data_IF_130252525353
#
_entry.id   IF_130252525353
#
_cell.length_a   1.000
_cell.length_b   1.000
_cell.length_c   1.000
_cell.angle_alpha   90.00
_cell.angle_beta   90.00
_cell.angle_gamma   90.00
#
_symmetry.space_group_name_H-M   'P 1'
#
loop_
_entity.id
_entity.type
_entity.pdbx_description
1 polymer ?
#
# COMPACT_ATOMS: atom_id res chain seq x y z
N UNK A 1 -10.26 57.21 59.29
CA UNK A 1 -11.50 58.25 57.87
C UNK A 1 -11.91 56.97 56.86
N UNK A 2 -12.94 56.93 56.66
CA UNK A 2 -13.48 56.08 55.77
C UNK A 2 -13.65 56.70 54.48
N UNK A 3 -12.58 54.98 53.56
CA UNK A 3 -13.19 55.29 52.53
C UNK A 3 -13.64 53.67 51.95
N UNK A 4 -14.24 53.51 51.11
CA UNK A 4 -14.99 52.37 50.45
C UNK A 4 -15.08 52.78 49.06
N UNK A 5 -14.55 51.26 48.19
CA UNK A 5 -14.84 51.63 46.64
C UNK A 5 -14.53 50.23 46.32
N UNK A 6 -15.90 48.99 46.33
CA UNK A 6 -16.68 49.72 44.95
C UNK A 6 -16.08 47.93 43.97
N UNK A 7 -17.02 46.85 44.02
CA UNK A 7 -16.56 45.78 43.33
C UNK A 7 -16.95 45.90 42.26
N UNK A 8 -16.81 45.85 40.86
CA UNK A 8 -17.22 45.87 39.38
C UNK A 8 -17.13 44.22 39.05
N UNK A 9 -18.54 43.96 39.26
CA UNK A 9 -18.66 42.27 38.52
C UNK A 9 -18.58 42.58 36.86
N UNK A 10 -17.71 41.69 36.43
CA UNK A 10 -17.92 41.43 34.68
C UNK A 10 -18.57 40.77 34.84
N UNK A 11 -19.80 40.31 33.62
CA UNK A 11 -20.58 40.01 32.69
C UNK A 11 -19.68 39.43 32.01
N UNK A 12 -19.57 37.78 31.88
CA UNK A 12 -18.93 37.12 30.83
C UNK A 12 -20.21 36.56 30.09
N UNK A 13 -20.02 37.34 28.86
CA UNK A 13 -20.74 36.96 27.78
C UNK A 13 -20.31 35.80 26.46
N UNK A 14 -21.44 34.57 27.45
CA UNK A 14 -20.92 33.57 26.63
C UNK A 14 -21.64 33.36 25.16
N UNK A 15 -20.76 33.77 24.16
CA UNK A 15 -21.35 34.04 22.83
C UNK A 15 -20.90 32.26 22.08
N UNK A 16 -22.78 31.50 21.96
CA UNK A 16 -22.42 30.33 21.75
C UNK A 16 -22.02 30.46 19.85
N UNK A 17 -20.92 29.83 19.78
CA UNK A 17 -20.50 29.81 18.29
C UNK A 17 -20.77 28.80 17.78
N UNK A 18 -22.24 28.01 17.19
CA UNK A 18 -22.76 26.99 16.18
C UNK A 18 -21.46 27.35 15.53
N UNK A 19 -20.89 25.85 15.10
CA UNK A 19 -20.29 25.51 14.29
C UNK A 19 -21.22 24.44 13.15
N UNK A 20 -21.90 25.31 12.19
CA UNK A 20 -22.31 24.48 11.15
C UNK A 20 -21.51 23.69 10.28
N UNK A 21 -21.15 22.34 10.59
CA UNK A 21 -21.20 21.33 10.26
C UNK A 21 -21.11 21.06 8.39
N UNK A 22 -20.68 21.36 7.62
CA UNK A 22 -20.89 20.82 6.37
C UNK A 22 -20.25 19.88 6.07
N UNK A 23 -21.35 18.87 5.79
CA UNK A 23 -20.63 17.40 5.13
C UNK A 23 -20.74 17.66 4.47
N UNK A 24 -19.53 18.15 3.37
CA UNK A 24 -19.62 17.89 2.00
C UNK A 24 -19.39 16.07 2.11
N UNK A 25 -20.43 15.61 1.27
CA UNK A 25 -20.25 14.07 0.71
C UNK A 25 -19.29 14.13 -0.22
N UNK A 26 -18.04 13.50 0.13
CA UNK A 26 -17.06 12.95 -0.21
C UNK A 26 -18.43 11.54 -1.43
N UNK A 27 -18.26 11.72 -2.77
CA UNK A 27 -18.36 11.07 -3.33
C UNK A 27 -18.23 9.59 -3.17
N UNK A 28 -18.78 8.68 -2.60
CA UNK A 28 -18.67 7.08 -2.04
C UNK A 28 -18.01 7.26 -3.65
N UNK A 29 -17.02 6.67 -3.75
CA UNK A 29 -16.48 5.93 -4.70
C UNK A 29 -16.85 4.90 -5.24
N UNK A 30 -17.72 4.78 -6.24
CA UNK A 30 -18.74 3.52 -5.84
C UNK A 30 -18.31 2.06 -7.16
N UNK A 31 -16.86 2.08 -7.13
CA UNK A 31 -16.11 1.32 -8.46
C UNK A 31 -15.32 0.33 -7.74
N UNK A 32 -15.55 0.53 -6.25
CA UNK A 32 -14.18 -0.90 -5.59
C UNK A 32 -12.55 -0.33 -5.78
N UNK A 33 -11.50 -1.02 -5.61
CA UNK A 33 -9.91 -1.04 -6.25
C UNK A 33 -9.70 0.06 -5.14
N UNK A 34 -10.02 0.90 -4.77
CA UNK A 34 -9.74 2.07 -3.90
C UNK A 34 -8.13 1.79 -3.06
N UNK A 35 -7.32 2.22 -3.44
CA UNK A 35 -6.06 1.98 -2.56
C UNK A 35 -6.41 2.32 -0.75
N UNK A 36 -5.96 1.70 -0.29
CA UNK A 36 -6.12 1.39 1.27
C UNK A 36 -4.86 2.36 2.16
N UNK A 37 -5.17 3.04 2.91
CA UNK A 37 -4.47 3.24 3.74
C UNK A 37 -3.41 2.61 4.53
N UNK A 38 -1.64 2.97 4.49
CA UNK A 38 -0.88 2.11 5.03
C UNK A 38 -1.06 1.30 6.14
N UNK A 39 -2.18 1.90 7.26
CA UNK A 39 -2.31 1.25 8.19
C UNK A 39 -3.84 0.62 8.37
N UNK A 40 -4.06 0.02 7.32
CA UNK A 40 -5.15 -0.45 7.32
C UNK A 40 -4.95 -2.26 6.80
N UNK A 41 -5.35 -3.05 7.58
CA UNK A 41 -5.30 -4.11 8.71
C UNK A 41 -6.71 -4.99 7.69
N UNK A 42 -6.74 -5.02 6.52
CA UNK A 42 -7.81 -5.78 5.93
C UNK A 42 -7.43 -7.26 6.30
N UNK A 43 -8.99 -8.18 6.96
CA UNK A 43 -8.91 -9.49 7.06
C UNK A 43 -7.87 -9.65 8.63
N UNK A 44 -7.48 -8.51 9.09
CA UNK A 44 -6.55 -8.58 10.37
C UNK A 44 -4.93 -8.38 9.69
N UNK A 45 -4.60 -8.95 8.63
CA UNK A 45 -3.45 -8.86 8.24
C UNK A 45 -2.84 -7.16 7.70
N UNK A 46 -1.54 -6.55 8.33
CA UNK A 46 -1.01 -5.47 7.80
C UNK A 46 -0.27 -5.64 6.44
N UNK A 47 0.49 -4.50 6.30
CA UNK A 47 1.38 -4.58 4.94
C UNK A 47 3.07 -4.98 5.22
N UNK A 48 3.06 -5.50 6.23
CA UNK A 48 4.43 -5.88 7.15
C UNK A 48 4.09 -7.79 7.04
N UNK A 49 2.61 -7.90 7.61
CA UNK A 49 3.16 -9.49 7.45
C UNK A 49 2.58 -9.87 5.69
N UNK A 50 1.93 -9.31 5.17
CA UNK A 50 1.83 -9.73 3.87
C UNK A 50 3.42 -9.63 3.12
N UNK A 51 4.38 -8.49 3.16
CA UNK A 51 5.63 -8.36 2.78
C UNK A 51 6.57 -9.90 3.75
N UNK A 52 6.34 -10.38 4.79
CA UNK A 52 6.95 -11.47 5.22
C UNK A 52 6.58 -12.54 4.64
N UNK A 53 4.98 -12.84 4.16
CA UNK A 53 4.43 -14.17 3.27
C UNK A 53 5.25 -14.07 2.09
N UNK A 54 4.93 -12.88 1.12
CA UNK A 54 5.14 -12.40 -0.30
C UNK A 54 6.71 -12.46 -0.50
N UNK A 55 8.01 -12.16 0.40
CA UNK A 55 9.11 -11.97 0.75
C UNK A 55 9.79 -13.43 0.50
N UNK A 56 9.32 -14.44 1.11
CA UNK A 56 9.65 -15.74 0.77
C UNK A 56 9.74 -16.29 -0.68
N UNK A 57 8.31 -15.94 -1.49
CA UNK A 57 8.17 -16.15 -2.67
C UNK A 57 9.38 -15.26 -3.79
N UNK A 58 9.60 -13.85 -3.59
CA UNK A 58 10.46 -12.85 -3.94
C UNK A 58 11.96 -13.23 -3.94
N UNK A 59 12.11 -13.62 -2.55
CA UNK A 59 13.67 -14.03 -2.40
C UNK A 59 14.34 -15.19 -2.35
N UNK A 60 13.43 -16.32 -2.28
CA UNK A 60 13.93 -17.51 -2.73
C UNK A 60 13.40 -17.78 -3.84
N UNK A 61 14.20 -18.64 -4.92
CA UNK A 61 14.03 -19.30 -5.75
C UNK A 61 12.42 -19.65 -5.89
N UNK A 62 11.33 -19.61 -6.92
CA UNK A 62 9.98 -19.26 -6.79
C UNK A 62 9.87 -21.21 -6.64
N UNK A 63 9.54 -21.65 -5.70
CA UNK A 63 8.97 -23.03 -5.84
C UNK A 63 8.09 -23.20 -6.50
N UNK A 64 8.12 -24.02 -8.05
CA UNK A 64 7.54 -24.55 -8.51
C UNK A 64 5.94 -24.87 -8.29
N UNK A 65 5.34 -24.06 -8.34
CA UNK A 65 3.79 -24.62 -7.93
C UNK A 65 2.69 -23.92 -6.89
N UNK A 66 3.67 -23.46 -6.55
CA UNK A 66 2.90 -22.90 -4.95
C UNK A 66 2.90 -20.56 -5.18
N UNK A 67 1.61 -21.17 -4.78
CA UNK A 67 0.99 -19.13 -5.25
C UNK A 67 1.52 -18.75 -3.85
N UNK A 68 1.96 -17.59 -4.04
CA UNK A 68 2.32 -16.85 -2.98
C UNK A 68 1.90 -16.41 -1.68
N UNK A 69 0.72 -15.88 -2.01
CA UNK A 69 -0.89 -16.35 -1.00
C UNK A 69 -1.97 -17.86 -0.74
N UNK A 70 -1.58 -18.71 -1.08
CA UNK A 70 -1.75 -19.90 -0.62
C UNK A 70 -2.01 -20.32 0.68
N UNK A 71 -2.94 -20.15 1.34
CA UNK A 71 -3.82 -19.98 3.14
C UNK A 71 -3.78 -18.34 3.47
N UNK A 72 -4.06 -17.48 2.19
CA UNK A 72 -4.41 -16.25 2.58
C UNK A 72 -5.27 -15.80 1.73
N UNK A 73 -6.29 -14.46 2.66
CA UNK A 73 -7.85 -13.90 2.06
C UNK A 73 -7.14 -13.00 1.25
N UNK A 74 -6.37 -13.07 0.48
CA UNK A 74 -6.15 -12.28 -0.86
C UNK A 74 -5.97 -12.56 -2.13
N UNK A 75 -6.05 -11.81 -3.29
CA UNK A 75 -4.86 -12.35 -4.55
C UNK A 75 -4.10 -11.23 -4.43
N UNK A 76 -2.48 -11.71 -4.80
CA UNK A 76 -1.55 -11.06 -4.98
C UNK A 76 -1.56 -10.62 -6.26
N UNK A 77 -1.14 -9.60 -7.22
CA UNK A 77 -0.99 -9.40 -8.27
C UNK A 77 0.85 -9.70 -8.59
N UNK A 78 1.07 -10.19 -9.28
CA UNK A 78 2.34 -10.24 -9.71
C UNK A 78 2.48 -11.29 -10.89
N UNK A 79 3.68 -10.72 -11.36
CA UNK A 79 3.66 -11.82 -13.11
C UNK A 79 4.33 -12.95 -12.79
N UNK A 80 3.11 -13.88 -13.32
CA UNK A 80 3.12 -15.65 -13.57
C UNK A 80 4.54 -15.80 -14.55
N UNK A 81 5.02 -16.91 -14.28
CA UNK A 81 6.34 -17.50 -15.04
C UNK A 81 5.81 -17.85 -16.46
N UNK A 82 4.43 -17.84 -17.05
CA UNK A 82 4.04 -18.13 -18.25
C UNK A 82 3.88 -16.38 -18.84
N UNK A 83 4.05 -15.35 -17.91
CA UNK A 83 3.45 -14.10 -18.33
C UNK A 83 2.04 -13.71 -18.69
N UNK A 84 1.31 -14.47 -18.06
CA UNK A 84 0.30 -14.35 -17.77
C UNK A 84 -0.20 -13.49 -16.53
N UNK A 85 -1.10 -12.39 -16.83
CA UNK A 85 -1.38 -11.23 -15.99
C UNK A 85 -2.94 -11.16 -16.11
N UNK A 86 -3.76 -12.58 -16.73
CA UNK A 86 -5.08 -12.20 -15.90
C UNK A 86 -5.61 -13.07 -14.61
N UNK A 87 -5.89 -12.22 -13.83
CA UNK A 87 -6.37 -13.05 -12.47
C UNK A 87 -8.15 -12.77 -12.43
N UNK A 88 -8.47 -13.78 -12.08
CA UNK A 88 -10.13 -13.99 -11.89
C UNK A 88 -10.43 -14.41 -10.20
N UNK A 89 -11.02 -13.76 -9.65
CA UNK A 89 -11.33 -13.52 -8.44
C UNK A 89 -12.80 -12.87 -7.75
N UNK A 90 -12.95 -13.95 -6.84
CA UNK A 90 -14.75 -13.93 -6.36
C UNK A 90 -14.67 -12.17 -5.77
N UNK A 91 -16.33 -12.13 -5.86
CA UNK A 91 -16.51 -10.60 -5.26
C UNK A 91 -16.15 -10.56 -3.89
N UNK A 92 -15.53 -9.30 -3.59
CA UNK A 92 -15.23 -9.07 -1.81
C UNK A 92 -13.78 -9.77 -1.88
N UNK A 93 -13.06 -9.97 -2.57
CA UNK A 93 -11.50 -9.84 -2.49
C UNK A 93 -10.96 -9.09 -2.65
N UNK A 94 -9.93 -8.53 -1.38
CA UNK A 94 -8.94 -7.49 -1.16
C UNK A 94 -8.04 -8.24 -2.16
N UNK A 95 -7.02 -6.91 -2.84
CA UNK A 95 -5.95 -7.36 -3.59
C UNK A 95 -4.85 -6.80 -2.72
N UNK A 96 -3.27 -7.37 -2.67
CA UNK A 96 -2.79 -7.11 -2.20
C UNK A 96 -1.78 -6.64 -3.66
N UNK A 97 -1.07 -5.77 -3.58
CA UNK A 97 -0.23 -4.89 -4.44
C UNK A 97 1.20 -4.72 -4.69
N UNK A 98 1.92 -5.68 -4.84
CA UNK A 98 3.54 -5.66 -4.52
C UNK A 98 4.20 -4.75 -5.88
N UNK A 99 4.52 -2.92 -5.69
CA UNK A 99 5.15 -1.93 -6.90
C UNK A 99 6.34 -2.82 -7.12
N UNK A 100 7.50 -2.23 -5.96
CA UNK A 100 8.86 -2.45 -5.88
C UNK A 100 9.10 -3.27 -4.87
N UNK A 101 10.28 -4.18 -4.75
CA UNK A 101 11.52 -4.76 -3.42
C UNK A 101 12.45 -4.61 -3.85
N UNK A 102 12.82 -5.02 -2.05
CA UNK A 102 14.71 -5.22 -2.56
C UNK A 102 14.91 -6.04 -1.51
N UNK A 103 15.96 -7.53 -1.67
CA UNK A 103 16.58 -7.92 -0.34
C UNK A 103 18.17 -8.21 -0.54
N UNK A 104 17.99 -8.02 0.71
CA UNK A 104 19.68 -7.86 1.26
C UNK A 104 20.37 -6.82 0.82
N UNK A 105 19.75 -5.65 1.01
CA UNK A 105 20.53 -4.18 1.34
C UNK A 105 21.25 -3.74 2.73
N UNK A 106 21.18 -4.65 3.94
CA UNK A 106 21.89 -4.61 5.03
C UNK A 106 21.39 -3.49 5.08
N UNK A 107 20.02 -3.18 5.19
CA UNK A 107 18.99 -1.83 6.30
C UNK A 107 18.56 -2.48 7.22
N UNK A 108 18.10 -1.82 8.53
CA UNK A 108 17.11 -2.13 9.68
C UNK A 108 15.85 -2.40 8.93
N UNK A 109 15.46 -3.31 8.58
CA UNK A 109 13.79 -3.53 8.14
C UNK A 109 12.73 -3.43 9.19
N UNK A 110 12.91 -3.17 10.44
CA UNK A 110 12.33 -2.46 11.68
C UNK A 110 11.84 -0.99 11.31
N UNK A 111 13.17 -0.54 11.18
CA UNK A 111 13.06 0.72 10.57
C UNK A 111 12.65 1.50 9.23
N UNK A 112 11.09 2.09 9.79
CA UNK A 112 10.42 2.18 8.55
C UNK A 112 11.06 3.78 8.07
N UNK A 113 11.86 4.68 8.48
CA UNK A 113 12.44 5.64 8.15
C UNK A 113 13.59 4.85 7.01
N UNK A 114 14.36 3.84 7.79
CA UNK A 114 15.42 3.91 6.97
C UNK A 114 14.66 2.78 5.25
N UNK A 115 13.70 2.10 5.62
CA UNK A 115 13.10 1.08 4.41
C UNK A 115 12.70 2.61 3.96
N UNK A 116 11.74 3.51 3.88
CA UNK A 116 11.19 4.80 3.00
C UNK A 116 12.39 5.35 2.20
N UNK A 117 13.66 5.68 3.29
CA UNK A 117 14.56 6.37 3.03
C UNK A 117 15.68 5.40 1.49
N UNK A 118 15.31 4.28 1.75
CA UNK A 118 15.77 3.12 0.48
C UNK A 118 15.16 3.47 -0.38
N UNK A 119 13.97 3.19 -0.76
CA UNK A 119 13.27 4.03 -1.63
C UNK A 119 13.38 5.29 -2.50
N UNK A 120 13.41 6.09 -1.52
CA UNK A 120 12.78 7.66 -2.21
C UNK A 120 14.00 8.31 -1.94
N UNK A 121 14.90 8.24 -0.93
CA UNK A 121 16.22 8.93 -1.52
C UNK A 121 16.91 8.55 -3.01
N UNK A 122 17.77 10.23 -3.64
CA UNK A 122 18.22 10.16 -4.18
C UNK A 122 19.43 9.65 -4.31
N UNK A 123 20.01 9.33 -2.57
CA UNK A 123 21.31 8.77 -2.81
C UNK A 123 20.80 7.23 -2.93
N UNK A 124 19.69 6.67 -2.50
CA UNK A 124 18.96 4.94 -3.04
C UNK A 124 18.93 4.65 -4.08
N UNK A 125 17.81 4.60 -4.20
CA UNK A 125 16.39 4.02 -5.46
C UNK A 125 16.33 5.13 -6.22
N UNK A 126 15.82 6.87 -5.10
CA UNK A 126 15.12 7.53 -5.99
C UNK A 126 14.16 7.59 -6.47
N UNK A 127 13.24 7.30 -5.98
CA UNK A 127 11.78 6.99 -6.78
C UNK A 127 10.82 9.08 -6.52
N UNK A 128 11.25 9.23 -8.17
CA UNK A 128 10.19 9.92 -8.13
C UNK A 128 8.79 10.00 -8.22
N UNK A 129 8.42 9.05 -8.67
CA UNK A 129 7.41 8.19 -8.55
C UNK A 129 6.60 6.60 -8.61
N UNK A 130 6.10 6.50 -7.71
CA UNK A 130 5.73 5.00 -7.41
C UNK A 130 4.16 4.88 -7.08
N UNK A 131 3.32 4.50 -8.05
CA UNK A 131 2.24 4.52 -8.46
C UNK A 131 1.30 3.13 -8.71
N UNK A 132 -0.16 3.36 -8.09
CA UNK A 132 -1.35 2.04 -8.68
C UNK A 132 -2.31 3.01 -9.45
N UNK A 133 -2.36 2.30 -10.45
CA UNK A 133 -3.98 3.25 -11.32
C UNK A 133 -4.67 1.85 -11.58
N UNK A 134 -5.88 2.39 -11.15
CA UNK A 134 -6.87 1.42 -10.92
C UNK A 134 -8.27 1.80 -12.19
N UNK A 135 -8.64 1.12 -13.23
CA UNK A 135 -9.41 1.85 -14.48
C UNK A 135 -9.33 2.93 -14.45
N UNK A 136 -8.11 3.97 -14.98
CA UNK A 136 -7.56 5.02 -14.69
C UNK A 136 -7.48 6.27 -13.31
N UNK A 137 -7.55 5.74 -12.53
CA UNK A 137 -7.50 6.17 -11.07
C UNK A 137 -6.34 5.80 -10.39
N UNK A 138 -5.30 6.95 -10.62
CA UNK A 138 -4.12 6.79 -10.23
C UNK A 138 -3.83 7.39 -8.07
N UNK A 139 -2.89 6.35 -8.15
CA UNK A 139 -2.78 6.91 -6.75
C UNK A 139 -1.16 6.49 -6.28
N UNK A 140 -0.53 7.75 -5.39
CA UNK A 140 0.48 7.68 -5.17
C UNK A 140 0.96 7.13 -4.26
N UNK A 141 1.99 6.14 -3.95
CA UNK A 141 2.33 5.44 -2.87
C UNK A 141 3.84 6.14 -1.73
N UNK A 142 4.64 7.18 -2.50
CA UNK A 142 5.41 8.23 -2.27
C UNK A 142 5.02 8.77 -0.65
N UNK A 143 3.58 9.31 -0.51
CA UNK A 143 3.49 10.25 0.27
C UNK A 143 2.87 9.74 1.90
N UNK A 144 2.97 8.00 2.18
CA UNK A 144 2.10 7.24 3.32
C UNK A 144 2.15 6.62 3.66
N UNK A 145 3.91 6.24 3.78
CA UNK A 145 4.53 5.09 4.82
C UNK A 145 4.09 3.17 4.05
N UNK A 146 3.95 3.05 3.13
CA UNK A 146 3.84 2.10 1.98
C UNK A 146 4.70 1.64 1.82
N UNK A 147 6.41 1.59 2.06
CA UNK A 147 7.17 1.06 2.22
C UNK A 147 7.29 0.19 3.71
N UNK A 148 7.48 -0.90 3.58
CA UNK A 148 7.65 -1.73 5.05
C UNK A 148 8.94 -3.34 4.46
N UNK A 149 9.37 -3.11 5.51
CA UNK A 149 10.46 -4.58 5.74
C UNK A 149 9.71 -5.73 6.44
N UNK A 150 10.16 -6.57 6.18
CA UNK A 150 10.02 -7.73 7.22
C UNK A 150 11.68 -9.02 6.79
N UNK A 151 11.89 -9.34 7.79
CA UNK A 151 12.99 -10.32 8.02
C UNK A 151 11.97 -11.84 7.33
N UNK A 152 12.51 -12.69 6.41
CA UNK A 152 12.95 -14.37 5.88
C UNK A 152 13.50 -14.89 6.24
N UNK A 153 13.03 -15.80 7.10
CA UNK A 153 13.69 -17.05 7.13
C UNK A 153 14.53 -17.77 5.63
N UNK A 154 16.01 -18.56 5.93
CA UNK A 154 16.30 -18.97 5.15
C UNK A 154 16.01 -20.25 5.10
N UNK A 155 16.25 -21.63 4.60
CA UNK A 155 16.34 -22.55 4.22
C UNK A 155 18.29 -23.01 4.76
N UNK A 156 18.12 -23.20 6.10
CA UNK A 156 19.55 -23.74 7.01
C UNK A 156 20.16 -22.71 7.86
N UNK A 157 18.86 -21.72 8.46
CA UNK A 157 19.12 -20.68 9.34
C UNK A 157 19.55 -19.75 9.01
N UNK A 158 19.10 -17.96 9.86
CA UNK A 158 19.99 -16.84 9.43
C UNK A 158 18.19 -16.37 8.86
N UNK A 159 18.47 -15.21 8.32
CA UNK A 159 17.20 -14.13 7.62
C UNK A 159 17.82 -13.32 7.06
N UNK A 160 16.91 -13.31 5.63
CA UNK A 160 17.15 -11.92 4.43
C UNK A 160 16.40 -10.84 5.22
N UNK A 161 17.12 -9.40 5.02
CA UNK A 161 16.31 -8.59 4.79
C UNK A 161 15.51 -8.20 3.50
N UNK A 162 13.93 -8.28 3.64
CA UNK A 162 12.93 -8.00 2.93
C UNK A 162 12.63 -6.60 3.02
N UNK A 163 12.47 -5.74 1.77
CA UNK A 163 11.60 -4.29 1.64
C UNK A 163 10.76 -4.58 0.80
N UNK A 164 9.27 -3.87 0.37
CA UNK A 164 8.67 -3.75 -0.67
C UNK A 164 8.01 -2.47 0.01
N UNK A 165 7.60 -1.64 -1.20
CA UNK A 165 6.59 -0.58 -1.72
C UNK A 165 5.48 -1.58 -2.03
N UNK A 166 4.58 -1.31 -1.12
CA UNK A 166 3.03 -2.29 -1.96
C UNK A 166 1.82 -2.24 -0.62
N UNK A 167 0.56 -2.11 -1.54
CA UNK A 167 -0.40 -1.11 -0.59
C UNK A 167 -1.63 -2.29 -0.92
N UNK A 168 -2.96 -2.27 -0.22
CA UNK A 168 -3.65 -2.83 -0.43
C UNK A 168 -5.21 -2.53 -1.56
N UNK A 169 -5.60 -3.06 -2.00
CA UNK A 169 -6.53 -2.53 -2.50
C UNK A 169 -7.82 -2.82 -2.08
N UNK A 170 -8.99 -2.05 -1.67
CA UNK A 170 -10.78 -2.58 -1.48
C UNK A 170 -10.70 -3.27 -2.49
N UNK A 171 -12.19 -4.28 -2.15
CA UNK A 171 -12.46 -5.14 -3.19
C UNK A 171 -13.10 -4.54 -4.24
N UNK A 172 -12.59 -5.23 -5.87
CA UNK A 172 -12.72 -4.58 -7.31
C UNK A 172 -14.84 -4.73 -7.29
N UNK A 173 -15.19 -4.22 -7.84
CA UNK A 173 -16.98 -4.45 -8.35
C UNK A 173 -17.09 -5.63 -9.31
N UNK A 174 -17.92 -6.40 -9.42
CA UNK A 174 -18.34 -7.24 -10.53
C UNK A 174 -17.92 -6.92 -11.80
N UNK A 175 -16.82 -6.97 -12.34
CA UNK A 175 -16.41 -6.67 -14.01
C UNK A 175 -14.93 -7.55 -14.40
N UNK A 176 -14.44 -6.20 -15.61
CA UNK A 176 -13.28 -6.38 -15.73
C UNK A 176 -12.61 -5.00 -15.51
N UNK A 177 -11.24 -5.45 -14.90
CA UNK A 177 -10.76 -3.93 -14.32
C UNK A 177 -9.24 -4.28 -14.65
N UNK A 178 -8.60 -3.14 -15.19
CA UNK A 178 -7.06 -2.30 -15.14
C UNK A 178 -6.29 -2.02 -13.93
N UNK A 179 -5.85 -2.61 -13.34
CA UNK A 179 -4.50 -2.79 -12.29
C UNK A 179 -3.67 -2.26 -12.76
N UNK A 180 -2.86 -0.82 -13.53
CA UNK A 180 -1.17 -0.65 -13.51
C UNK A 180 -0.53 -0.60 -12.69
N UNK A 181 0.21 -1.24 -12.56
CA UNK A 181 1.93 -0.44 -11.34
C UNK A 181 2.79 0.29 -12.37
N UNK A 182 3.38 1.36 -11.99
CA UNK A 182 4.36 1.84 -12.49
C UNK A 182 5.48 3.08 -11.32
N UNK A 183 6.31 2.54 -11.41
CA UNK A 183 7.63 3.47 -10.88
C UNK A 183 8.62 3.71 -11.89
N UNK A 184 9.42 4.92 -11.52
CA UNK A 184 10.00 5.77 -12.01
C UNK A 184 11.51 6.24 -11.09
N UNK A 185 12.44 5.21 -10.62
CA UNK A 185 13.62 5.51 -10.10
C UNK A 185 14.83 6.41 -10.54
N UNK A 186 16.04 7.04 -10.28
CA UNK A 186 16.84 8.19 -10.84
C UNK A 186 18.15 8.38 -9.42
N UNK A 187 17.82 7.47 -8.71
CA UNK A 187 18.57 7.21 -7.68
C UNK A 187 19.84 6.77 -7.79
N UNK A 188 20.91 7.42 -6.96
CA UNK A 188 22.40 6.91 -7.41
C UNK A 188 22.96 5.59 -7.39
N UNK A 189 21.84 4.44 -6.88
CA UNK A 189 22.40 3.05 -6.56
C UNK A 189 22.11 2.83 -8.12
N UNK A 190 21.52 3.15 -9.26
CA UNK A 190 21.24 3.07 -10.22
C UNK A 190 22.96 3.34 -11.31
N UNK A 191 23.11 3.85 -10.63
CA UNK A 191 25.16 4.36 -11.28
C UNK A 191 24.77 5.99 -12.32
N UNK A 192 24.02 6.65 -11.83
CA UNK A 192 23.26 7.72 -12.95
C UNK A 192 22.30 7.50 -13.52
N UNK A 193 22.25 6.26 -14.08
CA UNK A 193 20.88 5.48 -15.00
C UNK A 193 19.23 5.99 -14.40
N UNK A 194 18.44 5.72 -15.17
CA UNK A 194 16.95 6.17 -14.77
C UNK A 194 16.69 4.66 -15.00
N UNK A 195 15.96 4.03 -14.56
CA UNK A 195 15.33 2.59 -14.27
C UNK A 195 13.44 3.18 -14.02
N UNK A 196 12.14 3.31 -15.55
CA UNK A 196 11.34 3.50 -15.29
C UNK A 196 10.60 1.61 -15.37
N UNK A 197 9.67 1.79 -14.90
CA UNK A 197 8.66 0.06 -15.15
C UNK A 197 7.47 0.36 -15.22
N UNK A 198 6.64 -0.13 -15.64
CA UNK A 198 5.09 -0.18 -15.73
C UNK A 198 4.66 -1.28 -16.31
N UNK A 199 3.90 -1.99 -16.14
CA UNK A 199 2.78 -3.74 -16.27
C UNK A 199 1.46 -2.90 -15.57
N UNK A 200 0.50 -3.59 -16.61
CA UNK A 200 -0.93 -3.81 -16.28
C UNK A 200 -1.73 -5.22 -16.15
N UNK A 201 -2.02 -5.70 -15.32
CA UNK A 201 -3.24 -6.59 -14.57
C UNK A 201 -4.46 -6.42 -14.94
N UNK A 202 -4.85 -7.17 -15.95
CA UNK A 202 -6.38 -7.54 -16.16
C UNK A 202 -6.72 -8.57 -14.71
N UNK A 203 -7.94 -7.83 -14.32
CA UNK A 203 -8.49 -8.40 -12.87
C UNK A 203 -10.18 -8.39 -13.56
N UNK A 204 -10.34 -10.04 -13.12
CA UNK A 204 -12.43 -10.35 -13.68
C UNK A 204 -12.45 -10.81 -12.13
N UNK A 205 -13.63 -9.95 -11.81
CA UNK A 205 -14.24 -10.21 -10.97
C UNK A 205 -15.47 -10.34 -11.47
N UNK A 206 -15.87 -12.00 -10.82
CA UNK A 206 -17.13 -13.25 -10.80
C UNK A 206 -18.49 -12.18 -10.67
N UNK A 207 -19.56 -12.67 -11.21
CA UNK A 207 -20.86 -11.84 -10.81
C UNK A 207 -21.36 -12.94 -9.86
N UNK A 208 -22.00 -12.51 -8.88
CA UNK A 208 -22.55 -13.51 -7.68
C UNK A 208 -23.56 -14.13 -8.59
N UNK A 209 -23.70 -15.51 -8.51
CA UNK A 209 -24.54 -16.53 -9.15
C UNK A 209 -24.51 -17.07 -10.54
N UNK A 210 -23.21 -16.75 -11.16
CA UNK A 210 -22.83 -17.53 -11.86
C UNK A 210 -21.96 -18.44 -11.67
N UNK A 211 -22.35 -20.03 -11.11
CA UNK A 211 -21.23 -20.89 -10.75
C UNK A 211 -20.67 -21.60 -12.07
N UNK A 212 -19.42 -21.78 -12.09
CA UNK A 212 -18.56 -22.03 -12.96
C UNK A 212 -18.90 -23.52 -13.34
#
# INVERSE_FOLDING_TARGET
>A
MIAVASRRLERNSTCALTFLVLSWAVPAFAGGGNVLPPTARPHGYSLTDLARITGVFNGASPRDGVSPTEGTPFEMLYARANGDKVFHVDPGTTLYVPVAYSVGDGIDVDDKAAVANLYFSPEKYGADYIEIVVDGRVASLIRFGYPVGAFLPLDGGGTLDYSTVAAFLSPLTPGTHKVTIRALFDGALLGGGTFEYSDTYTVVVDRPGRCR
#
